data_IF_511026993432
#
_entry.id   IF_511026993432
#
_cell.length_a   1.000
_cell.length_b   1.000
_cell.length_c   1.000
_cell.angle_alpha   90.00
_cell.angle_beta   90.00
_cell.angle_gamma   90.00
#
_symmetry.space_group_name_H-M   'P 1'
#
loop_
_entity.id
_entity.type
_entity.pdbx_description
1 polymer ?
#
# COMPACT_ATOMS: atom_id res chain seq x y z
N UNK A 1 -14.89 -6.10 -19.80
CA UNK A 1 -14.40 -6.62 -17.91
C UNK A 1 -12.81 -5.92 -18.10
N UNK A 2 -12.20 -5.62 -17.34
CA UNK A 2 -10.99 -5.06 -17.52
C UNK A 2 -10.48 -5.61 -15.78
N UNK A 3 -9.88 -6.55 -16.16
CA UNK A 3 -9.01 -7.51 -14.91
C UNK A 3 -8.55 -6.75 -13.87
N UNK A 4 -7.41 -6.33 -14.99
CA UNK A 4 -6.34 -5.17 -13.89
C UNK A 4 -6.46 -4.40 -13.35
N UNK A 5 -7.75 -3.49 -13.84
CA UNK A 5 -8.25 -2.12 -12.96
C UNK A 5 -8.95 -2.60 -11.96
N UNK A 6 -10.01 -3.65 -11.82
CA UNK A 6 -10.48 -4.36 -11.09
C UNK A 6 -9.49 -5.23 -9.56
N UNK A 7 -8.32 -5.84 -10.07
CA UNK A 7 -7.72 -6.66 -9.14
C UNK A 7 -6.74 -5.26 -8.67
N UNK A 8 -5.87 -4.15 -9.25
CA UNK A 8 -5.02 -3.37 -8.93
C UNK A 8 -5.52 -2.64 -7.75
N UNK A 9 -6.63 -2.27 -6.76
CA UNK A 9 -6.84 -1.97 -5.63
C UNK A 9 -6.69 -3.25 -4.71
N UNK A 10 -7.51 -4.65 -4.82
CA UNK A 10 -6.71 -5.47 -3.97
C UNK A 10 -5.23 -5.51 -4.08
N UNK A 11 -4.46 -5.53 -5.16
CA UNK A 11 -2.88 -5.62 -4.87
C UNK A 11 -2.19 -4.82 -4.25
N UNK A 12 -2.65 -3.71 -4.13
CA UNK A 12 -2.02 -2.22 -3.72
C UNK A 12 -2.36 -2.80 -1.68
N UNK A 13 -3.55 -2.85 -1.69
CA UNK A 13 -4.03 -3.71 -0.50
C UNK A 13 -2.76 -4.50 0.71
N UNK A 14 -2.68 -5.42 -0.27
CA UNK A 14 -2.21 -7.10 0.05
C UNK A 14 -0.44 -6.22 0.39
N UNK A 15 0.03 -5.02 -0.84
CA UNK A 15 1.19 -5.01 -0.43
C UNK A 15 1.35 -3.58 0.80
N UNK A 16 0.50 -3.20 0.75
CA UNK A 16 0.62 -2.28 1.84
C UNK A 16 0.58 -2.92 3.34
N UNK A 17 -0.25 -3.45 3.06
CA UNK A 17 -0.49 -4.45 4.88
C UNK A 17 0.93 -5.52 4.79
N UNK A 18 1.21 -6.17 3.75
CA UNK A 18 2.62 -7.16 3.80
C UNK A 18 3.95 -5.76 4.19
N UNK A 19 3.71 -4.73 3.48
CA UNK A 19 4.64 -4.11 3.38
C UNK A 19 5.03 -3.29 5.44
N UNK A 20 3.89 -3.31 6.07
CA UNK A 20 3.44 -2.62 7.02
C UNK A 20 3.71 -4.03 8.40
N UNK A 21 3.65 -5.20 7.81
CA UNK A 21 3.86 -5.84 8.90
C UNK A 21 5.09 -6.16 8.51
N UNK A 22 5.87 -5.92 7.26
CA UNK A 22 7.41 -6.57 7.50
C UNK A 22 7.98 -5.29 8.34
N UNK A 23 7.58 -4.38 8.42
CA UNK A 23 8.13 -2.94 8.70
C UNK A 23 7.57 -2.86 10.35
N UNK A 24 6.57 -3.68 11.03
CA UNK A 24 6.62 -3.90 12.54
C UNK A 24 5.44 -2.23 12.32
N UNK A 25 4.44 -2.06 11.45
CA UNK A 25 3.62 -0.54 11.34
C UNK A 25 4.37 0.59 10.78
N UNK A 26 6.02 0.64 10.63
CA UNK A 26 6.93 1.84 10.42
C UNK A 26 5.94 2.34 8.94
N UNK A 27 5.17 3.21 8.88
CA UNK A 27 4.69 3.74 7.61
C UNK A 27 5.93 4.25 6.48
N UNK A 28 7.14 5.06 7.63
CA UNK A 28 7.83 5.71 6.27
C UNK A 28 8.84 4.30 5.40
N UNK A 29 9.16 3.33 6.61
CA UNK A 29 9.90 2.18 5.95
C UNK A 29 8.89 1.60 5.38
N UNK A 30 8.24 1.04 5.09
CA UNK A 30 6.98 0.57 4.60
C UNK A 30 6.81 1.53 2.87
N UNK A 31 6.60 2.42 3.25
CA UNK A 31 6.99 3.63 1.91
C UNK A 31 8.06 3.44 1.23
N UNK A 32 9.00 3.40 1.81
CA UNK A 32 10.60 3.16 0.81
C UNK A 32 10.45 1.72 0.80
N UNK A 33 10.14 0.66 1.38
CA UNK A 33 10.17 -1.02 0.55
C UNK A 33 9.23 -0.63 -0.51
N UNK A 34 8.39 -0.23 -0.60
CA UNK A 34 7.28 -0.11 -2.06
C UNK A 34 7.69 0.60 -3.01
N UNK A 35 9.56 1.62 -2.67
CA UNK A 35 9.59 2.94 -3.64
C UNK A 35 8.14 3.77 -3.93
N UNK A 36 7.72 4.04 -2.53
CA UNK A 36 6.86 5.20 -2.70
C UNK A 36 6.96 6.41 -1.86
N UNK A 37 7.16 7.22 -1.90
CA UNK A 37 6.76 8.24 -1.24
C UNK A 37 5.93 8.27 0.11
N UNK A 38 6.24 8.61 0.98
CA UNK A 38 5.31 8.26 2.58
C UNK A 38 4.03 9.16 2.03
N UNK A 39 3.77 10.19 1.30
CA UNK A 39 2.81 11.17 1.39
C UNK A 39 2.16 10.14 0.62
N UNK A 40 2.01 9.36 -0.35
CA UNK A 40 1.83 8.18 -1.49
C UNK A 40 1.05 7.32 -0.55
N UNK A 41 1.88 6.96 0.53
CA UNK A 41 1.31 5.04 0.86
C UNK A 41 0.48 6.21 2.00
N UNK A 42 0.79 6.95 2.44
CA UNK A 42 -0.47 7.71 3.22
C UNK A 42 -2.21 8.16 2.81
N UNK A 43 -1.64 8.28 1.04
CA UNK A 43 -2.87 8.67 0.56
C UNK A 43 -3.47 7.15 0.40
N UNK A 44 -2.79 6.13 -0.21
CA UNK A 44 -3.66 5.00 -0.38
C UNK A 44 -4.08 4.44 0.69
N UNK A 45 -3.61 4.37 1.88
CA UNK A 45 -4.09 3.88 3.04
C UNK A 45 -5.56 4.17 3.28
N UNK A 46 -5.41 5.59 3.60
CA UNK A 46 -7.09 6.49 3.75
C UNK A 46 -7.89 6.18 2.20
N UNK A 47 -7.28 5.99 1.08
CA UNK A 47 -8.15 5.16 0.64
C UNK A 47 -8.53 3.86 -0.23
N UNK A 48 -7.82 3.27 0.53
CA UNK A 48 -8.41 1.40 0.56
C UNK A 48 -8.79 1.13 2.32
N UNK A 49 -9.12 2.15 2.93
CA UNK A 49 -9.32 2.59 4.25
C UNK A 49 -8.52 1.40 5.54
N UNK A 50 -7.80 1.66 5.28
CA UNK A 50 -6.65 0.57 6.65
C UNK A 50 -5.86 1.50 7.17
#
# INVERSE_FOLDING_TARGET
>A
HQILMEALPAFEQVMIEVALEHTQGRKRDAAELLGWGRNTLTRKIKELGL
#
